data_IF_485039137437
#
_entry.id   IF_485039137437
#
_cell.length_a   1.000
_cell.length_b   1.000
_cell.length_c   1.000
_cell.angle_alpha   90.00
_cell.angle_beta   90.00
_cell.angle_gamma   90.00
#
_symmetry.space_group_name_H-M   'P 1'
#
loop_
_entity.id
_entity.type
_entity.pdbx_description
1 polymer ?
#
# COMPACT_ATOMS: atom_id res chain seq x y z
N UNK A 1 15.60 34.25 -16.30
CA UNK A 1 15.12 33.18 -16.09
C UNK A 1 15.38 31.83 -15.62
N UNK A 2 16.50 31.69 -15.10
CA UNK A 2 17.42 30.73 -14.94
C UNK A 2 16.81 29.33 -13.61
N UNK A 3 16.13 30.72 -12.18
CA UNK A 3 16.10 29.90 -11.33
C UNK A 3 14.80 29.30 -10.77
N UNK A 4 13.57 29.22 -11.51
CA UNK A 4 12.78 28.65 -12.09
C UNK A 4 13.10 27.59 -12.64
N UNK A 5 14.00 27.11 -13.50
CA UNK A 5 14.39 25.82 -14.09
C UNK A 5 15.01 24.99 -12.75
N UNK A 6 16.23 25.94 -12.48
CA UNK A 6 16.77 25.54 -11.35
C UNK A 6 16.35 24.82 -10.31
N UNK A 7 15.00 25.64 -9.85
CA UNK A 7 14.27 25.39 -8.64
C UNK A 7 13.59 23.60 -9.07
N UNK A 8 12.86 23.85 -10.23
CA UNK A 8 12.05 22.43 -10.87
C UNK A 8 12.98 21.45 -10.89
N UNK A 9 14.37 21.60 -11.25
CA UNK A 9 15.45 20.43 -11.37
C UNK A 9 15.66 19.92 -9.92
N UNK A 10 16.14 20.96 -9.56
CA UNK A 10 15.81 20.04 -7.69
C UNK A 10 15.11 19.55 -7.37
N UNK A 11 13.60 20.05 -7.81
CA UNK A 11 12.66 19.65 -7.02
C UNK A 11 12.47 18.05 -7.55
N UNK A 12 12.61 17.84 -8.94
CA UNK A 12 12.74 16.85 -9.47
C UNK A 12 14.29 16.18 -9.15
N UNK A 13 15.84 16.56 -8.60
CA UNK A 13 16.13 15.78 -7.97
C UNK A 13 16.18 15.39 -6.63
N UNK A 14 14.70 15.90 -5.95
CA UNK A 14 14.40 15.01 -4.98
C UNK A 14 13.58 13.71 -5.17
N UNK A 15 13.23 13.94 -6.71
CA UNK A 15 12.60 12.49 -6.48
C UNK A 15 13.49 11.35 -6.88
N UNK A 16 15.00 11.45 -6.27
CA UNK A 16 15.71 10.36 -6.41
C UNK A 16 15.12 9.05 -6.83
N UNK A 17 15.59 8.60 -7.89
CA UNK A 17 15.06 7.20 -8.21
C UNK A 17 15.09 6.41 -7.16
N UNK A 18 13.93 5.88 -6.24
CA UNK A 18 13.98 4.88 -5.59
C UNK A 18 14.59 3.68 -6.15
N UNK A 19 15.36 3.09 -5.93
CA UNK A 19 16.13 1.77 -6.90
C UNK A 19 15.24 1.07 -6.96
N UNK A 20 14.45 0.72 -8.11
CA UNK A 20 13.38 0.12 -8.80
C UNK A 20 13.17 -1.19 -8.25
N UNK A 21 12.82 -1.21 -7.19
CA UNK A 21 12.31 -2.24 -5.95
C UNK A 21 10.77 -2.61 -6.61
N UNK A 22 10.46 -3.53 -7.20
CA UNK A 22 9.05 -4.13 -7.42
C UNK A 22 8.44 -4.31 -6.33
N UNK A 23 7.27 -3.49 -6.04
CA UNK A 23 6.40 -3.39 -4.87
C UNK A 23 6.22 -5.56 -4.64
N UNK A 24 6.57 -6.10 -4.05
CA UNK A 24 6.43 -7.57 -3.95
C UNK A 24 4.92 -8.25 -2.98
N UNK A 25 3.88 -8.98 -3.46
CA UNK A 25 2.90 -8.98 -2.91
C UNK A 25 3.62 -9.84 -1.52
N UNK A 26 2.88 -9.81 -0.19
CA UNK A 26 2.96 -10.36 1.08
C UNK A 26 2.01 -12.10 0.75
N UNK A 27 1.89 -12.66 -0.19
CA UNK A 27 1.30 -13.81 -0.47
C UNK A 27 1.16 -13.74 -2.10
N UNK A 28 1.27 -15.55 -1.94
CA UNK A 28 0.92 -16.21 -2.82
C UNK A 28 0.09 -15.30 -4.40
N UNK A 29 0.63 -14.88 -5.13
CA UNK A 29 -0.02 -14.91 -6.18
C UNK A 29 -1.16 -15.40 -6.96
N UNK A 30 -0.62 -17.13 -7.04
CA UNK A 30 -1.23 -17.64 -7.64
C UNK A 30 -2.10 -18.95 -6.57
N UNK A 31 -2.18 -18.28 -5.08
CA UNK A 31 -3.18 -19.09 -4.38
C UNK A 31 -4.56 -18.51 -4.51
N UNK A 32 -5.73 -18.87 -3.91
CA UNK A 32 -6.96 -18.31 -3.37
C UNK A 32 -7.03 -17.34 -3.39
N UNK A 33 -8.11 -16.51 -3.61
CA UNK A 33 -7.94 -15.07 -2.71
C UNK A 33 -8.48 -14.80 -1.76
N UNK A 34 -9.42 -15.96 -1.53
CA UNK A 34 -9.51 -15.65 0.35
C UNK A 34 -8.39 -16.07 0.75
N UNK A 35 -7.28 -17.25 0.79
CA UNK A 35 -6.21 -17.25 1.10
C UNK A 35 -5.30 -16.05 1.24
N UNK A 36 -5.23 -15.54 -0.24
CA UNK A 36 -4.32 -14.31 0.16
C UNK A 36 -5.08 -12.85 0.85
N UNK A 37 -5.83 -12.67 1.09
CA UNK A 37 -6.88 -11.36 1.85
C UNK A 37 -6.71 -12.26 2.99
N UNK A 38 -6.78 -13.89 3.78
CA UNK A 38 -6.15 -14.10 4.98
C UNK A 38 -5.16 -13.83 5.75
N UNK A 39 -4.22 -14.21 4.83
CA UNK A 39 -2.23 -14.14 4.41
C UNK A 39 -2.09 -12.52 5.11
N UNK A 40 -2.06 -11.81 3.72
CA UNK A 40 -1.83 -10.03 4.15
C UNK A 40 -3.00 -9.90 5.52
N UNK A 41 -3.88 -9.89 5.88
CA UNK A 41 -4.83 -9.49 6.86
C UNK A 41 -3.96 -9.75 8.21
N UNK A 42 -3.58 -11.31 8.54
CA UNK A 42 -2.96 -12.01 9.46
C UNK A 42 -1.70 -10.93 9.69
N UNK A 43 -0.82 -11.03 8.29
CA UNK A 43 0.36 -10.13 8.18
C UNK A 43 0.30 -8.87 9.25
N UNK A 44 -0.59 -8.05 8.20
CA UNK A 44 -0.67 -6.71 8.73
C UNK A 44 -0.98 -6.22 10.04
N UNK A 45 -1.92 -7.48 10.56
CA UNK A 45 -2.44 -7.45 12.15
C UNK A 45 -1.28 -7.54 12.79
N UNK A 46 -0.10 -8.44 12.59
CA UNK A 46 0.88 -8.86 13.28
C UNK A 46 2.27 -7.77 13.14
N UNK A 47 2.09 -7.33 12.10
CA UNK A 47 2.98 -5.88 11.45
C UNK A 47 2.76 -4.46 12.12
N UNK A 48 1.57 -4.49 12.56
CA UNK A 48 1.45 -3.46 13.09
C UNK A 48 1.53 -3.25 15.15
N UNK A 49 1.41 -4.61 15.42
CA UNK A 49 1.90 -5.16 17.16
C UNK A 49 3.55 -4.44 16.67
N UNK A 50 4.09 -5.28 15.87
CA UNK A 50 5.74 -5.25 15.97
C UNK A 50 6.17 -3.77 15.38
N UNK A 51 5.34 -2.86 15.56
CA UNK A 51 6.05 -1.30 14.74
C UNK A 51 6.90 -0.98 13.43
N UNK A 52 6.15 -2.27 12.66
CA UNK A 52 7.20 -2.70 11.12
C UNK A 52 6.12 -2.02 10.09
N UNK A 53 6.19 -0.52 10.26
CA UNK A 53 5.99 0.26 9.17
C UNK A 53 5.45 -0.25 8.17
N UNK A 54 7.08 0.25 7.19
CA UNK A 54 7.25 -0.65 5.36
C UNK A 54 5.79 -1.67 5.39
N UNK A 55 6.01 -2.48 6.17
CA UNK A 55 5.66 -4.22 6.10
C UNK A 55 3.92 -3.80 6.28
N UNK A 56 3.69 -2.92 7.40
CA UNK A 56 2.40 -3.00 7.13
C UNK A 56 1.85 -1.75 6.29
N UNK A 57 2.20 -1.10 5.28
CA UNK A 57 2.04 0.11 4.37
C UNK A 57 2.28 -0.95 2.88
N UNK A 58 2.81 -2.05 3.14
CA UNK A 58 2.58 -2.84 1.88
C UNK A 58 1.31 -3.83 2.18
N UNK A 59 1.58 -4.41 3.14
CA UNK A 59 -0.26 -5.52 3.21
C UNK A 59 -1.07 -4.89 3.56
N UNK A 60 -1.49 -3.57 3.60
CA UNK A 60 -2.34 -2.80 3.46
C UNK A 60 -2.73 -2.11 2.24
N UNK A 61 -1.70 -1.84 1.60
CA UNK A 61 -2.05 -1.59 0.33
C UNK A 61 -2.46 -2.80 -0.32
N UNK A 62 -1.73 -3.44 -0.54
CA UNK A 62 -2.27 -5.47 -1.19
C UNK A 62 -4.02 -5.96 -0.59
N UNK A 63 -4.30 -5.62 0.61
CA UNK A 63 -5.48 -5.83 1.36
C UNK A 63 -6.37 -4.47 0.13
N UNK A 64 -5.61 -3.42 0.39
CA UNK A 64 -6.99 -2.47 -0.47
C UNK A 64 -6.91 -3.14 -2.12
N UNK A 65 -5.77 -3.56 -2.54
CA UNK A 65 -6.29 -3.90 -4.17
C UNK A 65 -6.71 -4.85 -3.82
N UNK A 66 -6.82 -6.17 -3.40
CA UNK A 66 -7.66 -7.13 -3.37
C UNK A 66 -8.93 -6.84 -2.83
N UNK A 67 -9.62 -6.21 -2.21
CA UNK A 67 -11.01 -5.63 -2.12
C UNK A 67 -11.02 -4.94 -3.53
N UNK A 68 -10.40 -4.06 -4.15
CA UNK A 68 -11.25 -3.23 -5.14
C UNK A 68 -10.69 -4.20 -6.26
N UNK A 69 -10.09 -5.70 -6.12
CA UNK A 69 -10.06 -6.15 -7.52
C UNK A 69 -11.42 -7.08 -7.59
N UNK A 70 -12.31 -7.15 -6.54
CA UNK A 70 -13.55 -7.81 -6.55
C UNK A 70 -14.93 -6.87 -7.82
N UNK A 71 -15.33 -7.77 -8.33
CA UNK A 71 -16.32 -7.57 -9.39
C UNK A 71 -17.44 -7.20 -8.63
N UNK A 72 -17.85 -6.90 -7.36
CA UNK A 72 -19.20 -7.16 -6.80
C UNK A 72 -19.26 -5.73 -5.96
N UNK A 73 -20.11 -5.04 -5.47
CA UNK A 73 -19.95 -3.95 -3.98
C UNK A 73 -20.60 -5.32 -2.98
N UNK A 74 -21.36 -6.06 -3.48
CA UNK A 74 -21.96 -7.13 -2.66
C UNK A 74 -20.15 -8.15 -1.63
N UNK A 75 -19.44 -8.36 -2.06
CA UNK A 75 -18.37 -9.06 -2.63
C UNK A 75 -17.34 -8.23 -1.50
N UNK A 76 -17.10 -6.95 -1.88
CA UNK A 76 -16.44 -6.03 -1.69
C UNK A 76 -16.93 -6.12 -0.07
N UNK A 77 -18.04 -5.64 0.17
CA UNK A 77 -18.86 -5.52 1.52
C UNK A 77 -18.46 -6.88 2.46
N UNK A 78 -19.01 -7.60 1.89
CA UNK A 78 -18.59 -8.77 2.91
C UNK A 78 -16.72 -9.18 3.14
N UNK A 79 -16.32 -8.57 2.26
CA UNK A 79 -14.59 -9.19 2.49
C UNK A 79 -14.28 -7.76 3.58
N UNK A 80 -14.94 -7.00 3.81
CA UNK A 80 -14.50 -5.46 4.69
C UNK A 80 -15.33 -6.27 5.74
N UNK A 81 -16.64 -6.51 6.22
CA UNK A 81 -16.75 -7.26 7.14
C UNK A 81 -16.28 -8.35 8.31
N UNK A 82 -14.75 -9.10 7.03
CA UNK A 82 -14.11 -9.43 7.48
C UNK A 82 -12.88 -8.82 8.62
N UNK A 83 -13.10 -7.61 8.31
CA UNK A 83 -11.76 -6.72 9.08
C UNK A 83 -12.56 -6.18 9.80
N UNK A 84 -11.35 -5.75 10.29
CA UNK A 84 -11.88 -4.91 11.77
C UNK A 84 -12.33 -3.02 11.69
N UNK A 85 -13.08 -2.23 11.50
CA UNK A 85 -13.11 -0.91 10.94
C UNK A 85 -11.78 -0.36 10.64
N UNK A 86 -10.85 -0.24 11.95
CA UNK A 86 -9.41 0.29 11.57
C UNK A 86 -8.62 -0.08 10.27
N UNK A 87 -9.02 -1.47 9.99
CA UNK A 87 -7.58 -2.23 9.10
C UNK A 87 -8.52 -1.98 7.61
N UNK A 88 -9.95 -1.70 7.72
CA UNK A 88 -10.54 -1.39 6.76
C UNK A 88 -10.13 0.11 6.32
N UNK A 89 -9.78 0.88 7.00
CA UNK A 89 -9.89 2.52 6.39
C UNK A 89 -8.62 2.37 6.11
N UNK A 90 -7.59 1.96 7.24
CA UNK A 90 -5.96 1.85 6.50
C UNK A 90 -6.08 1.19 5.08
N UNK A 91 -6.33 0.06 5.08
CA UNK A 91 -6.42 -0.80 3.93
C UNK A 91 -6.94 0.26 2.18
N UNK A 92 -7.97 0.56 2.59
CA UNK A 92 -8.62 1.95 1.90
C UNK A 92 -7.54 3.07 1.41
N UNK A 93 -7.21 3.76 2.50
CA UNK A 93 -6.83 4.98 2.65
C UNK A 93 -5.26 4.67 2.46
N UNK A 94 -4.58 4.07 2.09
CA UNK A 94 -3.39 2.70 1.59
C UNK A 94 -3.23 2.84 0.21
N UNK A 95 -4.32 2.23 -0.05
CA UNK A 95 -4.82 2.03 -1.98
C UNK A 95 -4.91 3.05 -2.47
N UNK A 96 -6.03 4.05 -1.63
CA UNK A 96 -6.23 5.56 -2.06
C UNK A 96 -5.36 6.32 -2.94
N UNK A 97 -4.36 5.86 -1.86
CA UNK A 97 -3.26 7.44 -1.89
C UNK A 97 -1.66 6.50 -2.62
N UNK A 98 -1.76 5.29 -3.03
CA UNK A 98 -0.45 4.68 -3.72
C UNK A 98 -1.52 3.95 -4.83
N UNK A 99 -2.25 3.85 -5.42
CA UNK A 99 -2.70 3.06 -6.11
C UNK A 99 -2.14 3.70 -7.95
N UNK A 100 -2.04 4.46 -8.11
CA UNK A 100 -1.24 5.49 -9.12
C UNK A 100 0.21 5.40 -8.88
N UNK A 101 0.89 4.82 -7.97
CA UNK A 101 2.58 4.98 -8.06
C UNK A 101 2.73 3.98 -6.92
N UNK A 102 2.34 2.66 -6.95
CA UNK A 102 2.49 1.61 -5.21
C UNK A 102 4.14 1.61 -5.10
N UNK A 103 4.96 1.98 -5.76
CA UNK A 103 6.36 1.87 -5.55
C UNK A 103 6.70 2.86 -4.28
N UNK A 104 6.02 3.97 -4.82
CA UNK A 104 6.52 4.81 -3.88
C UNK A 104 6.21 4.80 -1.94
N UNK A 105 5.26 3.11 -1.81
CA UNK A 105 5.30 3.04 -0.45
C UNK A 105 6.45 2.53 0.18
N UNK A 106 7.69 1.94 -0.67
CA UNK A 106 8.97 2.14 -0.08
C UNK A 106 9.90 3.22 -0.29
N UNK A 107 9.50 4.39 -0.26
CA UNK A 107 9.74 5.67 0.14
C UNK A 107 9.36 6.45 1.01
N UNK A 108 8.20 6.02 1.74
CA UNK A 108 7.45 6.40 2.97
C UNK A 108 8.62 6.50 4.26
N UNK A 109 9.93 6.64 4.47
CA UNK A 109 10.30 6.98 5.21
C UNK A 109 10.87 8.54 5.64
N UNK A 110 10.26 9.51 4.24
CA UNK A 110 10.21 10.85 4.67
C UNK A 110 9.43 11.67 4.97
N UNK A 111 8.05 11.42 5.01
CA UNK A 111 7.27 12.43 6.15
C UNK A 111 7.11 11.93 7.03
N UNK A 112 7.78 12.36 7.56
CA UNK A 112 7.83 13.32 9.41
C UNK A 112 8.29 14.35 9.17
N UNK A 113 7.08 15.58 9.08
CA UNK A 113 7.49 16.67 9.34
C UNK A 113 7.82 17.39 10.74
#
# INVERSE_FOLDING_TARGET
NNRLIDLLTQDLQLELPFENGDLIPPYDETAPFDEQFKNAYAALQRLIQLKERLNSLINAYYIGKLLNSLETKAQQFRYKQKLTNNYTRISENVFDIFEHQPVKILGTFYITA
#
